data_IF_836903590676
#
_entry.id   IF_836903590676
#
_cell.length_a   1.000
_cell.length_b   1.000
_cell.length_c   1.000
_cell.angle_alpha   90.00
_cell.angle_beta   90.00
_cell.angle_gamma   90.00
#
_symmetry.space_group_name_H-M   'P 1'
#
loop_
_entity.id
_entity.type
_entity.pdbx_description
1 polymer ?
#
# COMPACT_ATOMS: atom_id res chain seq x y z
N UNK A 1 -9.10 -10.64 -11.21
CA UNK A 1 -9.71 -9.94 -11.11
C UNK A 1 -10.31 -9.05 -12.93
N UNK A 2 -10.95 -8.21 -13.08
CA UNK A 2 -11.15 -7.81 -14.30
C UNK A 2 -10.10 -7.24 -15.30
N UNK A 3 -9.53 -7.29 -16.16
CA UNK A 3 -8.79 -7.06 -17.15
C UNK A 3 -7.14 -7.21 -16.54
N UNK A 4 -7.32 -8.34 -15.17
CA UNK A 4 -5.80 -9.29 -14.72
C UNK A 4 -5.23 -8.24 -13.59
N UNK A 5 -6.28 -7.30 -13.38
CA UNK A 5 -6.36 -6.44 -11.71
C UNK A 5 -5.36 -7.84 -10.53
N UNK A 6 -4.99 -6.99 -9.38
CA UNK A 6 -4.69 -8.06 -8.46
C UNK A 6 -5.92 -7.71 -7.25
N UNK A 7 -6.58 -8.84 -7.15
CA UNK A 7 -7.45 -9.34 -6.29
C UNK A 7 -7.17 -10.41 -6.04
N UNK A 8 -7.70 -10.75 -4.55
CA UNK A 8 -7.87 -9.72 -3.75
C UNK A 8 -7.16 -8.44 -3.31
N UNK A 9 -7.01 -7.20 -2.85
CA UNK A 9 -5.63 -6.39 -3.22
C UNK A 9 -5.05 -6.36 -1.57
N UNK A 10 -5.39 -6.74 -0.55
CA UNK A 10 -5.12 -6.81 0.81
C UNK A 10 -5.50 -8.13 1.10
N UNK A 11 -4.79 -8.80 2.47
CA UNK A 11 -5.17 -9.34 4.12
C UNK A 11 -5.37 -9.52 5.35
N UNK A 12 -6.11 -9.45 5.91
CA UNK A 12 -5.87 -9.62 7.06
C UNK A 12 -6.28 -10.59 8.09
N UNK A 13 -6.05 -10.45 9.39
CA UNK A 13 -6.59 -11.88 10.29
C UNK A 13 -7.78 -11.90 9.99
N UNK A 14 -8.55 -13.10 9.77
CA UNK A 14 -9.83 -13.65 9.55
C UNK A 14 -10.25 -15.28 10.28
N UNK A 15 -9.55 -14.79 11.40
CA UNK A 15 -9.36 -16.09 12.49
C UNK A 15 -8.95 -17.95 11.70
N UNK A 16 -8.78 -18.38 12.19
CA UNK A 16 -8.31 -20.13 12.01
C UNK A 16 -9.63 -21.03 12.13
N UNK A 17 -9.34 -22.06 11.29
CA UNK A 17 -10.26 -22.74 11.93
C UNK A 17 -9.59 -24.57 12.43
N UNK A 18 -10.23 -25.37 13.00
CA UNK A 18 -9.93 -26.50 13.37
C UNK A 18 -10.50 -27.23 12.67
N UNK A 19 -9.70 -28.82 12.21
CA UNK A 19 -10.30 -29.61 11.69
C UNK A 19 -10.11 -30.57 12.70
N UNK A 20 -10.64 -31.79 12.01
CA UNK A 20 -10.06 -33.17 12.62
C UNK A 20 -10.20 -34.45 11.86
N UNK A 21 -9.25 -35.11 12.40
CA UNK A 21 -8.80 -36.02 11.60
C UNK A 21 -9.77 -37.27 12.24
N UNK A 22 -10.24 -37.84 11.24
CA UNK A 22 -11.05 -39.24 11.52
C UNK A 22 -10.35 -40.51 12.44
N UNK A 23 -10.73 -41.08 13.19
CA UNK A 23 -10.27 -42.07 13.99
C UNK A 23 -10.59 -43.54 13.12
N UNK A 24 -9.95 -44.45 12.87
CA UNK A 24 -8.40 -44.76 12.69
C UNK A 24 -7.91 -44.14 12.17
N UNK A 25 -6.23 -43.88 12.95
CA UNK A 25 -5.30 -43.26 11.71
C UNK A 25 -5.25 -44.37 10.74
N UNK A 26 -4.95 -43.57 9.45
CA UNK A 26 -4.75 -44.72 8.50
C UNK A 26 -3.20 -44.60 8.24
N UNK A 27 -2.77 -44.99 7.59
CA UNK A 27 -1.33 -45.76 7.05
C UNK A 27 -0.47 -44.59 6.71
N UNK A 28 0.78 -44.49 7.16
CA UNK A 28 1.22 -43.28 6.16
C UNK A 28 0.79 -43.28 4.88
N UNK A 29 1.14 -42.20 4.13
CA UNK A 29 0.73 -41.84 3.01
C UNK A 29 -0.30 -42.00 1.97
N UNK A 30 -1.51 -42.35 3.27
CA UNK A 30 -2.71 -42.20 2.47
C UNK A 30 -3.46 -41.07 2.82
N UNK A 31 -4.30 -40.72 2.27
CA UNK A 31 -5.25 -39.78 1.57
C UNK A 31 -6.25 -39.62 2.75
N UNK A 32 -6.06 -38.25 3.68
CA UNK A 32 -6.73 -38.13 4.88
C UNK A 32 -7.54 -37.11 4.69
N UNK A 33 -9.14 -37.40 5.20
CA UNK A 33 -10.43 -36.44 4.93
C UNK A 33 -10.41 -35.72 6.42
N UNK A 34 -9.90 -34.60 5.98
CA UNK A 34 -10.31 -33.31 7.40
C UNK A 34 -11.37 -32.90 7.58
N UNK A 35 -12.63 -33.50 8.31
CA UNK A 35 -13.05 -32.73 8.73
C UNK A 35 -13.19 -31.63 9.79
N UNK A 36 -14.12 -30.38 9.47
CA UNK A 36 -14.17 -29.34 10.20
C UNK A 36 -14.85 -29.41 11.61
N UNK A 37 -13.74 -29.24 12.47
CA UNK A 37 -14.68 -29.59 14.03
C UNK A 37 -15.37 -28.38 14.56
N UNK A 38 -16.70 -28.24 15.12
CA UNK A 38 -17.03 -27.64 15.90
C UNK A 38 -16.67 -27.48 16.95
N UNK A 39 -15.62 -25.36 16.89
CA UNK A 39 -15.17 -25.37 17.76
C UNK A 39 -15.91 -23.85 18.49
N UNK A 40 -16.80 -23.62 18.50
CA UNK A 40 -17.78 -22.31 18.86
C UNK A 40 -17.57 -21.89 20.44
N UNK A 41 -16.73 -22.89 20.98
CA UNK A 41 -16.24 -22.75 22.12
C UNK A 41 -15.13 -22.64 22.70
N UNK A 42 -13.70 -22.60 21.77
CA UNK A 42 -12.61 -22.88 22.03
C UNK A 42 -12.01 -22.43 20.43
N UNK A 43 -10.83 -21.82 20.89
CA UNK A 43 -10.19 -21.22 19.64
C UNK A 43 -9.34 -22.17 18.86
N UNK A 44 -9.14 -21.78 17.75
CA UNK A 44 -8.15 -20.82 17.37
C UNK A 44 -8.87 -19.61 16.20
N UNK A 45 -9.94 -19.38 16.70
CA UNK A 45 -10.99 -18.75 15.72
C UNK A 45 -10.71 -17.09 16.40
N UNK A 46 -11.46 -16.43 15.70
CA UNK A 46 -11.47 -14.77 16.39
C UNK A 46 -12.66 -14.86 17.74
N UNK A 47 -12.77 -14.68 18.65
CA UNK A 47 -13.59 -14.37 19.41
C UNK A 47 -14.47 -13.37 19.61
N UNK A 48 -15.97 -13.41 19.13
CA UNK A 48 -16.73 -12.59 18.67
C UNK A 48 -17.87 -12.82 19.27
N UNK A 49 -18.97 -11.51 19.31
CA UNK A 49 -20.14 -11.55 20.35
C UNK A 49 -20.94 -12.50 19.20
N UNK A 50 -21.92 -13.26 20.42
CA UNK A 50 -22.80 -14.57 19.65
C UNK A 50 -23.66 -13.95 20.49
N UNK A 51 -24.95 -14.31 19.87
CA UNK A 51 -26.26 -14.03 20.48
C UNK A 51 -26.85 -15.53 21.30
N UNK A 52 -27.19 -15.07 22.42
CA UNK A 52 -27.56 -15.90 23.25
C UNK A 52 -28.91 -16.75 23.28
N UNK A 53 -29.14 -18.31 23.36
CA UNK A 53 -30.41 -18.17 23.25
C UNK A 53 -32.28 -17.75 24.30
N UNK A 54 -31.10 -17.22 25.47
CA UNK A 54 -31.73 -16.29 26.29
C UNK A 54 -32.08 -15.09 26.47
N UNK A 55 -31.35 -14.34 25.19
CA UNK A 55 -31.11 -12.80 25.21
C UNK A 55 -30.76 -12.28 25.98
N UNK A 56 -29.15 -12.95 26.56
CA UNK A 56 -28.20 -12.09 27.34
C UNK A 56 -27.07 -12.01 26.01
N UNK A 57 -26.29 -10.79 26.40
CA UNK A 57 -25.44 -10.07 25.42
C UNK A 57 -24.27 -9.88 25.54
N UNK A 58 -23.96 -11.05 26.90
CA UNK A 58 -22.60 -11.27 27.30
C UNK A 58 -21.73 -12.68 26.54
N UNK A 59 -22.45 -13.24 25.75
CA UNK A 59 -22.19 -14.49 25.17
C UNK A 59 -21.33 -14.55 24.22
N UNK A 60 -19.69 -15.14 24.46
CA UNK A 60 -19.07 -14.74 22.75
C UNK A 60 -18.47 -16.62 22.14
N UNK A 61 -18.69 -16.23 20.71
CA UNK A 61 -17.97 -17.81 20.37
C UNK A 61 -16.46 -17.53 19.57
N UNK A 62 -16.06 -18.64 18.88
CA UNK A 62 -14.73 -18.80 17.99
C UNK A 62 -15.25 -18.60 16.71
N UNK A 63 -15.01 -17.80 15.73
CA UNK A 63 -15.25 -17.98 14.45
C UNK A 63 -14.26 -17.14 13.12
N UNK A 64 -14.37 -18.11 12.32
CA UNK A 64 -13.51 -17.61 11.08
C UNK A 64 -14.02 -17.16 10.03
N UNK A 65 -13.44 -16.58 9.15
CA UNK A 65 -14.30 -15.98 8.30
C UNK A 65 -13.77 -14.60 7.28
N UNK A 66 -13.79 -14.31 6.14
CA UNK A 66 -13.35 -13.01 5.59
C UNK A 66 -14.09 -11.95 5.90
N UNK A 67 -15.24 -11.81 6.59
CA UNK A 67 -16.13 -11.01 6.97
C UNK A 67 -15.61 -10.59 8.00
N UNK A 68 -15.07 -11.10 9.35
CA UNK A 68 -14.01 -10.94 10.33
C UNK A 68 -12.87 -10.11 9.78
N UNK A 69 -12.22 -10.59 8.91
CA UNK A 69 -11.45 -9.64 8.65
C UNK A 69 -11.51 -7.99 8.01
N UNK A 70 -12.75 -8.50 7.37
CA UNK A 70 -13.36 -7.00 6.46
C UNK A 70 -13.33 -5.68 7.69
N UNK A 71 -14.20 -6.71 8.93
CA UNK A 71 -14.38 -5.65 10.19
C UNK A 71 -13.30 -5.03 10.60
N UNK A 72 -12.59 -6.21 10.81
CA UNK A 72 -10.85 -5.57 11.47
C UNK A 72 -10.45 -4.10 10.12
N UNK A 73 -10.32 -4.75 9.08
CA UNK A 73 -9.83 -3.57 8.37
C UNK A 73 -10.33 -2.69 7.99
N UNK A 74 -11.56 -2.56 8.30
CA UNK A 74 -12.96 -1.29 8.59
C UNK A 74 -12.19 -0.57 9.81
N UNK A 75 -12.39 -0.93 10.89
CA UNK A 75 -11.57 -0.59 12.20
C UNK A 75 -10.05 0.14 11.56
N UNK A 76 -9.28 -0.12 11.00
CA UNK A 76 -7.82 0.32 11.04
C UNK A 76 -8.14 1.62 9.43
N UNK A 77 -9.15 1.59 8.84
CA UNK A 77 -9.85 2.37 8.08
C UNK A 77 -10.54 3.64 8.79
N UNK A 78 -11.39 3.30 9.75
CA UNK A 78 -11.56 4.59 11.17
C UNK A 78 -10.40 5.21 11.80
N UNK A 79 -9.79 4.25 12.17
CA UNK A 79 -8.13 4.78 12.58
C UNK A 79 -7.52 6.02 11.88
N UNK A 80 -7.28 5.45 10.73
CA UNK A 80 -6.14 5.99 9.46
C UNK A 80 -7.40 7.70 9.34
N UNK A 81 -8.22 7.53 9.01
CA UNK A 81 -9.39 8.03 8.83
C UNK A 81 -9.57 9.28 9.83
N UNK A 82 -9.64 9.12 11.50
CA UNK A 82 -9.02 10.12 12.11
C UNK A 82 -7.96 10.89 12.64
N UNK A 83 -6.73 10.31 11.98
CA UNK A 83 -5.46 10.48 11.79
C UNK A 83 -5.46 11.60 10.88
N UNK A 84 -6.00 11.47 9.79
CA UNK A 84 -6.23 12.51 8.89
C UNK A 84 -6.78 13.48 9.08
N UNK A 85 -8.15 13.54 9.67
CA UNK A 85 -8.94 14.60 10.38
C UNK A 85 -8.14 15.50 11.38
N UNK A 86 -7.22 15.00 12.13
CA UNK A 86 -6.20 15.54 13.55
C UNK A 86 -5.43 16.23 12.59
N UNK A 87 -4.60 15.54 11.91
CA UNK A 87 -3.65 16.28 10.88
C UNK A 87 -4.17 17.35 10.10
N UNK A 88 -5.35 17.71 9.65
CA UNK A 88 -5.60 18.78 9.34
C UNK A 88 -6.15 19.93 10.02
N UNK A 89 -6.43 19.42 11.22
CA UNK A 89 -6.76 20.57 12.46
C UNK A 89 -5.27 21.08 12.93
N UNK A 90 -4.09 20.11 12.43
CA UNK A 90 -3.12 21.00 13.18
C UNK A 90 -2.68 21.62 11.97
N UNK A 91 -2.08 22.98 12.93
CA UNK A 91 -1.85 24.13 12.33
C UNK A 91 -0.38 24.00 11.69
N UNK A 92 0.63 23.21 12.34
CA UNK A 92 2.03 22.78 11.70
C UNK A 92 2.41 21.98 11.24
N UNK A 93 0.94 21.33 10.13
CA UNK A 93 1.20 20.45 8.96
C UNK A 93 1.28 21.23 7.97
N UNK A 94 2.17 20.64 7.83
CA UNK A 94 2.81 21.18 5.79
C UNK A 94 2.14 20.68 4.75
N UNK A 95 1.06 21.14 4.24
CA UNK A 95 0.06 20.99 3.30
C UNK A 95 -1.03 20.23 3.81
N UNK A 96 -1.52 19.54 4.44
CA UNK A 96 -2.70 18.63 4.70
C UNK A 96 -3.73 18.65 3.61
N UNK A 97 -3.75 17.60 2.86
CA UNK A 97 -4.68 17.23 1.96
C UNK A 97 -6.52 17.31 2.10
N UNK A 98 -6.83 17.99 1.26
CA UNK A 98 -8.50 18.23 1.52
C UNK A 98 -8.81 17.28 1.84
N UNK A 99 -10.32 17.18 2.49
CA UNK A 99 -11.01 16.10 2.59
C UNK A 99 -11.88 15.22 1.86
N UNK A 100 -11.89 15.88 0.45
CA UNK A 100 -12.24 15.83 -0.77
C UNK A 100 -11.41 14.10 -0.61
N UNK A 101 -10.25 13.55 -0.64
CA UNK A 101 -9.24 12.87 -0.88
C UNK A 101 -9.10 11.99 0.54
N UNK A 102 -9.41 12.30 1.39
CA UNK A 102 -9.60 11.20 2.45
C UNK A 102 -9.73 9.71 2.29
N UNK A 103 -10.94 9.33 1.41
CA UNK A 103 -11.50 8.11 1.34
C UNK A 103 -10.27 7.89 0.22
N UNK A 104 -9.47 8.26 -0.47
CA UNK A 104 -8.81 7.68 -1.63
C UNK A 104 -7.07 7.38 -0.95
N UNK A 105 -6.80 8.08 0.27
CA UNK A 105 -5.86 8.31 0.76
C UNK A 105 -5.72 7.03 2.30
N UNK A 106 -6.91 6.65 2.78
CA UNK A 106 -7.48 5.61 3.58
C UNK A 106 -6.89 4.30 2.77
N UNK A 107 -7.70 4.23 1.71
CA UNK A 107 -7.76 3.41 0.85
C UNK A 107 -5.84 2.89 0.17
N UNK A 108 -5.13 4.10 -0.18
CA UNK A 108 -3.68 3.83 -0.69
C UNK A 108 -2.72 3.64 1.12
N UNK A 109 -3.37 4.47 1.86
CA UNK A 109 -2.42 3.64 3.32
C UNK A 109 -2.66 2.49 3.84
N UNK A 110 -3.80 1.72 3.82
CA UNK A 110 -4.12 0.79 4.01
C UNK A 110 -2.91 -0.37 3.03
N UNK A 111 -3.23 -0.39 1.66
CA UNK A 111 -2.32 -0.99 0.68
C UNK A 111 -0.99 -0.66 1.11
N UNK A 112 -0.94 0.64 1.82
CA UNK A 112 1.19 0.83 2.00
C UNK A 112 1.24 -0.12 3.15
N UNK A 113 0.88 -0.13 4.21
CA UNK A 113 0.89 -0.86 5.51
C UNK A 113 1.16 -2.44 4.91
N UNK A 114 0.75 -2.72 3.16
CA UNK A 114 0.55 -4.31 3.17
C UNK A 114 2.43 -4.61 2.77
N UNK A 115 2.41 -5.80 3.07
CA UNK A 115 3.66 -6.66 2.75
C UNK A 115 3.67 -8.09 2.64
N UNK A 116 4.49 -8.75 1.77
CA UNK A 116 4.26 -10.43 1.66
C UNK A 116 5.32 -10.39 2.59
N UNK A 117 6.32 -9.75 3.27
CA UNK A 117 6.69 -10.63 4.80
C UNK A 117 7.56 -11.81 4.19
N UNK A 118 7.82 -12.28 5.37
CA UNK A 118 8.97 -13.41 4.96
C UNK A 118 7.55 -14.77 4.14
N UNK A 119 6.66 -14.48 3.70
CA UNK A 119 5.79 -15.61 3.22
C UNK A 119 6.19 -16.00 1.87
N UNK A 120 7.61 -15.33 0.86
CA UNK A 120 8.05 -15.71 0.22
C UNK A 120 9.13 -16.78 0.54
N UNK A 121 10.23 -16.50 1.64
CA UNK A 121 10.51 -17.54 2.10
C UNK A 121 10.16 -18.36 2.91
N UNK A 122 8.99 -17.94 3.72
CA UNK A 122 8.57 -19.78 3.77
C UNK A 122 7.64 -20.78 3.02
N UNK A 123 7.01 -20.06 1.90
CA UNK A 123 6.26 -20.87 0.79
C UNK A 123 7.08 -21.84 -0.07
N UNK A 124 8.37 -20.43 -0.39
CA UNK A 124 9.12 -20.93 -1.37
C UNK A 124 9.65 -22.44 -2.02
N UNK A 125 10.21 -22.84 -0.79
CA UNK A 125 10.70 -24.37 -0.55
C UNK A 125 9.34 -25.54 -0.87
N UNK A 126 8.54 -25.17 -0.71
CA UNK A 126 7.13 -26.10 -0.66
C UNK A 126 6.32 -25.65 -1.89
N UNK A 127 6.70 -24.68 -2.52
CA UNK A 127 5.95 -23.96 -3.80
C UNK A 127 6.13 -25.04 -5.06
N UNK A 128 4.99 -25.77 -5.86
CA UNK A 128 5.25 -26.21 -6.81
C UNK A 128 6.31 -25.74 -8.30
N UNK A 129 7.23 -26.58 -8.38
CA UNK A 129 8.40 -25.97 -9.73
C UNK A 129 7.56 -25.15 -10.34
N UNK A 130 7.95 -23.45 -10.75
CA UNK A 130 8.10 -22.67 -11.60
C UNK A 130 6.14 -22.06 -11.18
N UNK A 131 5.71 -21.72 -9.76
CA UNK A 131 5.51 -20.71 -8.94
C UNK A 131 6.41 -19.57 -8.86
N UNK A 132 6.45 -18.48 -9.49
CA UNK A 132 6.75 -16.99 -9.58
C UNK A 132 5.34 -16.15 -9.19
N UNK A 133 6.58 -14.82 -9.21
CA UNK A 133 5.65 -13.30 -7.83
C UNK A 133 4.29 -13.18 -8.66
N UNK A 134 4.54 -13.85 -9.95
CA UNK A 134 3.59 -13.11 -11.48
C UNK A 134 2.51 -13.92 -10.96
N UNK A 135 2.35 -15.78 -10.65
CA UNK A 135 1.84 -16.29 -10.42
C UNK A 135 1.26 -16.51 -8.67
N UNK A 136 1.72 -15.96 -7.78
CA UNK A 136 1.34 -15.70 -6.93
C UNK A 136 0.81 -14.54 -6.52
N UNK A 137 0.92 -12.74 -7.25
CA UNK A 137 0.14 -11.78 -6.99
C UNK A 137 -1.35 -11.69 -7.29
N UNK A 138 -1.97 -12.97 -7.88
CA UNK A 138 -3.09 -12.76 -7.96
C UNK A 138 -3.79 -13.12 -6.60
N UNK A 139 -2.81 -14.38 -5.80
CA UNK A 139 -3.28 -15.17 -4.76
C UNK A 139 -3.08 -14.00 -3.48
N UNK A 140 -1.72 -13.73 -3.65
CA UNK A 140 -1.45 -13.12 -2.47
C UNK A 140 -1.83 -11.34 -2.00
N UNK A 141 -2.36 -10.93 -3.25
CA UNK A 141 -2.64 -9.43 -3.53
C UNK A 141 -1.60 -8.63 -3.07
N UNK A 142 -1.45 -7.51 -2.47
CA UNK A 142 -0.04 -6.91 -1.59
C UNK A 142 0.26 -6.89 -0.52
N UNK A 143 -0.41 -8.36 -0.02
CA UNK A 143 -0.01 -8.72 1.17
C UNK A 143 -0.85 -8.65 2.31
N UNK A 144 -0.01 -8.74 3.86
CA UNK A 144 -1.10 -8.60 5.07
C UNK A 144 -0.64 -6.73 5.69
N UNK A 145 -2.01 -6.59 6.07
CA UNK A 145 -1.60 -5.59 6.51
C UNK A 145 -0.85 -5.22 8.19
N UNK A 146 0.30 -4.72 8.11
CA UNK A 146 0.68 -4.24 9.12
C UNK A 146 0.41 -2.85 9.35
N UNK A 147 -0.86 -2.61 10.49
CA UNK A 147 -1.14 -1.03 10.31
C UNK A 147 0.13 0.07 10.82
N UNK A 148 1.34 -0.46 11.75
CA UNK A 148 2.09 0.34 11.84
C UNK A 148 2.77 0.92 10.87
N UNK A 149 3.03 0.22 9.93
CA UNK A 149 3.60 0.31 8.56
C UNK A 149 3.18 2.35 8.05
N UNK A 150 1.52 2.07 8.20
CA UNK A 150 0.56 3.35 7.33
C UNK A 150 1.32 4.51 8.58
N UNK A 151 2.08 4.55 9.66
CA UNK A 151 2.45 5.80 10.06
C UNK A 151 3.83 6.24 10.57
N UNK A 152 3.87 7.15 10.34
CA UNK A 152 5.71 7.69 10.63
C UNK A 152 6.21 7.10 12.05
N UNK A 153 7.58 6.50 11.74
CA UNK A 153 8.23 6.51 13.28
C UNK A 153 9.83 7.01 12.77
N UNK A 154 10.35 7.00 14.09
CA UNK A 154 11.39 7.44 14.15
C UNK A 154 12.78 7.40 12.73
N UNK A 155 13.00 5.98 12.36
CA UNK A 155 13.02 5.51 11.26
C UNK A 155 12.49 5.39 10.10
N UNK A 156 11.00 6.06 9.80
CA UNK A 156 10.10 6.05 9.17
C UNK A 156 9.62 7.50 8.72
N UNK A 157 10.17 8.02 7.66
CA UNK A 157 9.20 9.11 7.22
C UNK A 157 7.90 8.49 5.94
N UNK A 158 7.10 8.96 6.22
CA UNK A 158 5.38 8.66 5.47
C UNK A 158 5.09 10.34 5.17
N UNK A 159 4.92 9.81 3.91
CA UNK A 159 4.69 11.19 2.85
C UNK A 159 3.22 11.34 2.16
N UNK A 160 2.33 11.79 2.32
CA UNK A 160 0.82 11.77 1.46
C UNK A 160 0.81 13.01 0.55
N UNK A 161 -0.17 12.52 -0.40
CA UNK A 161 -0.50 13.89 -1.24
C UNK A 161 -1.68 13.30 -1.58
N UNK A 162 -2.74 14.22 -1.99
CA UNK A 162 -4.23 14.04 -2.27
C UNK A 162 -4.13 15.10 -3.84
N UNK A 163 -4.48 14.53 -5.13
CA UNK A 163 -4.72 15.51 -6.06
C UNK A 163 -5.95 15.15 -7.11
N UNK A 164 -6.24 16.41 -8.16
CA UNK A 164 -6.78 15.61 -9.21
C UNK A 164 -6.13 16.08 -10.17
N UNK A 165 -6.07 15.06 -11.48
CA UNK A 165 -5.30 14.98 -12.54
C UNK A 165 -5.77 15.05 -14.23
N UNK A 166 -5.82 15.56 -14.90
CA UNK A 166 -6.41 15.54 -16.66
C UNK A 166 -6.01 14.63 -17.20
N UNK A 167 -6.49 14.32 -18.55
CA UNK A 167 -6.01 13.29 -19.50
C UNK A 167 -4.49 14.28 -19.58
N UNK A 168 -3.60 13.28 -20.44
CA UNK A 168 -2.02 13.69 -20.54
C UNK A 168 -1.72 14.51 -20.22
N UNK A 169 -2.22 14.60 -18.57
CA UNK A 169 -1.14 15.91 -17.35
C UNK A 169 0.06 14.61 -16.74
N UNK A 170 0.98 15.04 -16.32
CA UNK A 170 1.92 14.85 -15.28
C UNK A 170 2.11 15.56 -14.20
N UNK A 171 1.73 15.34 -12.76
CA UNK A 171 2.39 15.72 -11.78
C UNK A 171 3.46 15.30 -11.06
N UNK A 172 4.79 15.71 -10.65
CA UNK A 172 5.34 15.54 -10.45
C UNK A 172 5.94 15.96 -8.91
N UNK A 173 6.41 14.73 -8.02
CA UNK A 173 6.57 14.84 -6.49
C UNK A 173 7.76 14.43 -6.03
N UNK A 174 8.44 15.65 -5.43
CA UNK A 174 10.06 14.88 -4.85
C UNK A 174 9.89 14.66 -3.43
N UNK A 175 10.18 13.29 -3.58
CA UNK A 175 10.32 12.85 -1.71
C UNK A 175 12.38 13.08 -1.56
N UNK A 176 12.49 13.96 -0.74
CA UNK A 176 13.86 14.13 -0.05
C UNK A 176 14.17 13.12 0.70
N UNK A 177 15.42 12.92 -0.33
CA UNK A 177 15.89 12.00 0.81
C UNK A 177 17.05 11.86 1.99
N UNK A 178 16.90 11.38 3.20
CA UNK A 178 17.31 11.52 4.19
C UNK A 178 19.01 11.64 3.92
N UNK A 179 19.78 12.80 4.64
CA UNK A 179 20.99 12.54 4.39
C UNK A 179 22.08 11.90 4.84
N UNK A 180 21.46 11.45 6.47
CA UNK A 180 22.07 10.26 6.66
C UNK A 180 22.07 9.09 6.43
N UNK A 181 21.62 8.62 5.32
CA UNK A 181 21.60 7.22 4.54
C UNK A 181 22.31 7.20 3.23
N UNK A 182 22.80 8.50 2.90
CA UNK A 182 23.10 8.72 1.97
C UNK A 182 25.14 8.13 1.93
N UNK A 183 25.02 7.51 0.32
CA UNK A 183 26.58 6.83 0.47
C UNK A 183 26.82 6.14 1.13
N UNK A 184 25.86 5.40 2.31
CA UNK A 184 26.08 4.20 3.05
C UNK A 184 25.31 3.47 2.71
N UNK A 185 25.88 2.08 3.14
CA UNK A 185 25.23 0.82 2.66
C UNK A 185 24.82 0.12 3.73
N UNK A 186 23.53 0.60 3.79
CA UNK A 186 22.16 -0.04 4.70
C UNK A 186 20.99 -0.22 4.34
N UNK A 187 20.38 -1.26 4.91
CA UNK A 187 19.02 -1.68 4.86
C UNK A 187 17.83 -0.23 4.93
N UNK A 188 17.42 -0.59 3.54
CA UNK A 188 16.31 0.33 3.89
C UNK A 188 15.29 -0.27 2.46
N UNK A 189 13.87 0.67 2.87
CA UNK A 189 13.09 0.17 1.89
C UNK A 189 12.25 1.31 1.76
N UNK A 190 11.76 1.81 0.24
CA UNK A 190 11.22 2.80 -0.01
C UNK A 190 9.70 2.06 -0.92
N UNK A 191 8.68 2.72 -0.43
CA UNK A 191 7.27 2.45 -0.68
C UNK A 191 6.95 3.24 -1.60
N UNK A 192 5.88 3.09 -2.18
CA UNK A 192 5.36 4.17 -3.32
C UNK A 192 3.61 3.14 -3.68
N UNK A 193 3.03 3.97 -2.68
CA UNK A 193 1.12 3.72 -3.46
C UNK A 193 0.53 4.64 -3.92
N UNK A 194 -0.42 4.28 -5.32
CA UNK A 194 -0.93 5.43 -5.48
C UNK A 194 -2.46 4.54 -5.52
N UNK A 195 -3.40 4.87 -5.45
CA UNK A 195 -5.15 4.93 -5.70
C UNK A 195 -5.70 6.23 -6.08
N UNK A 196 -6.70 5.71 -7.18
CA UNK A 196 -7.57 6.59 -7.91
C UNK A 196 -8.83 6.13 -7.84
N UNK A 197 -9.80 6.72 -8.34
CA UNK A 197 -11.02 6.29 -9.08
C UNK A 197 -11.18 6.77 -10.26
N UNK A 198 -10.98 5.47 -11.16
CA UNK A 198 -11.65 5.75 -12.90
C UNK A 198 -13.17 5.72 -12.82
N UNK A 199 -13.18 6.52 -13.72
CA UNK A 199 -14.77 6.57 -13.97
C UNK A 199 -14.82 5.04 -15.54
N UNK A 200 -15.79 5.01 -14.72
CA UNK A 200 -16.28 3.34 -14.89
C UNK A 200 -17.42 3.72 -16.77
N UNK A 201 -17.55 2.84 -17.60
CA UNK A 201 -17.99 2.98 -19.01
C UNK A 201 -18.55 1.28 -18.75
N UNK A 202 -19.69 1.35 -18.88
CA UNK A 202 -20.47 0.35 -18.41
C UNK A 202 -20.58 -0.45 -19.93
N UNK A 203 -20.43 -2.21 -19.99
CA UNK A 203 -20.52 -2.66 -21.50
C UNK A 203 -19.70 -2.86 -21.94
N UNK A 204 -18.21 -2.38 -21.60
CA UNK A 204 -16.98 -3.10 -22.14
C UNK A 204 -15.98 -3.64 -21.06
N UNK A 205 -15.48 -4.32 -22.11
CA UNK A 205 -14.30 -5.08 -21.06
C UNK A 205 -13.06 -4.54 -20.49
N UNK A 206 -12.79 -3.59 -20.95
CA UNK A 206 -12.07 -2.40 -20.41
C UNK A 206 -12.85 -1.27 -19.76
N UNK A 207 -13.50 -1.44 -18.86
CA UNK A 207 -14.46 -0.43 -18.67
C UNK A 207 -14.09 0.80 -17.38
N UNK A 208 -12.77 0.86 -17.64
CA UNK A 208 -12.31 1.94 -17.27
C UNK A 208 -12.40 3.03 -18.24
N UNK A 209 -12.23 4.05 -17.79
CA UNK A 209 -12.24 5.57 -19.11
C UNK A 209 -10.72 5.65 -19.17
N UNK A 210 -10.11 5.75 -18.12
CA UNK A 210 -8.82 6.29 -17.91
C UNK A 210 -7.92 5.53 -17.00
N UNK A 211 -6.44 5.86 -17.06
CA UNK A 211 -5.46 5.08 -16.39
C UNK A 211 -4.44 5.58 -15.57
N UNK A 212 -4.67 6.13 -14.51
CA UNK A 212 -3.49 6.62 -13.53
C UNK A 212 -2.30 5.43 -12.90
N UNK A 213 -0.95 6.45 -13.18
CA UNK A 213 -0.40 5.22 -12.56
C UNK A 213 1.45 6.77 -12.33
N UNK A 214 2.15 5.43 -11.63
CA UNK A 214 3.13 6.32 -11.53
C UNK A 214 4.12 5.52 -12.00
N UNK A 215 5.93 6.96 -11.98
CA UNK A 215 6.70 6.37 -13.11
C UNK A 215 7.84 7.13 -12.26
N UNK A 216 9.01 6.53 -12.57
CA UNK A 216 9.60 7.57 -12.21
C UNK A 216 11.11 8.08 -13.51
N UNK A 217 11.68 9.56 -13.36
CA UNK A 217 12.23 10.03 -14.42
C UNK A 217 12.85 9.36 -15.06
N UNK A 218 13.70 8.22 -14.08
CA UNK A 218 14.79 7.51 -14.84
C UNK A 218 13.37 5.97 -15.55
N UNK A 219 13.58 5.89 -16.76
CA UNK A 219 13.42 4.74 -17.06
C UNK A 219 14.32 3.67 -17.13
N UNK A 220 15.43 3.54 -16.07
CA UNK A 220 16.45 2.62 -15.49
C UNK A 220 15.33 2.60 -14.30
N UNK A 221 15.36 1.33 -13.98
CA UNK A 221 13.95 0.76 -13.12
C UNK A 221 14.28 1.60 -11.69
N UNK A 222 12.85 1.95 -10.74
CA UNK A 222 12.94 2.16 -9.66
C UNK A 222 14.03 1.54 -9.15
N UNK A 223 13.99 0.41 -8.91
CA UNK A 223 15.04 -0.36 -8.43
C UNK A 223 16.48 0.01 -8.10
N UNK A 224 16.99 0.84 -9.43
CA UNK A 224 18.28 0.95 -9.60
C UNK A 224 18.85 2.21 -9.02
N UNK A 225 17.47 3.13 -8.55
CA UNK A 225 17.48 4.28 -8.43
C UNK A 225 17.59 4.11 -6.87
N UNK A 226 16.89 3.20 -5.80
CA UNK A 226 17.11 2.79 -4.78
C UNK A 226 17.89 2.28 -4.60
N UNK A 227 18.81 1.53 -5.07
CA UNK A 227 19.63 0.66 -4.67
C UNK A 227 19.76 -0.76 -3.98
N UNK A 228 18.51 -1.15 -4.59
CA UNK A 228 17.11 -2.21 -4.06
C UNK A 228 16.51 -3.13 -5.06
N UNK A 229 15.90 -4.35 -4.49
CA UNK A 229 15.09 -4.77 -5.61
C UNK A 229 13.79 -5.05 -5.19
N UNK A 230 13.19 -5.06 -6.03
CA UNK A 230 11.58 -4.98 -5.74
C UNK A 230 11.05 -6.24 -5.63
N UNK A 231 10.58 -6.25 -4.11
CA UNK A 231 9.65 -7.06 -3.75
C UNK A 231 8.35 -7.27 -3.65
N UNK A 232 7.72 -8.34 -3.04
CA UNK A 232 6.12 -8.60 -3.07
C UNK A 232 5.52 -8.72 -4.66
N UNK A 233 4.07 -7.81 -4.59
CA UNK A 233 3.81 -8.10 -6.03
C UNK A 233 4.44 -7.56 -7.47
N UNK A 234 4.19 -8.39 -8.45
CA UNK A 234 4.64 -8.42 -9.91
C UNK A 234 4.10 -7.14 -10.38
N UNK A 235 5.55 -5.84 -10.68
CA UNK A 235 4.76 -4.75 -11.63
C UNK A 235 3.98 -4.64 -12.21
N UNK A 236 4.61 -5.37 -13.05
CA UNK A 236 3.46 -5.38 -14.72
C UNK A 236 1.62 -6.13 -14.14
N UNK A 237 1.21 -6.32 -13.21
CA UNK A 237 0.24 -6.82 -11.95
C UNK A 237 -0.14 -5.40 -11.71
N UNK A 238 1.02 -4.70 -11.55
CA UNK A 238 0.16 -3.33 -10.07
C UNK A 238 -0.12 -2.50 -11.07
N UNK A 239 0.70 -2.34 -12.55
CA UNK A 239 0.49 -1.12 -13.05
C UNK A 239 -1.37 -0.90 -13.68
N UNK A 240 -1.85 -2.02 -13.75
CA UNK A 240 -3.60 -2.61 -13.97
C UNK A 240 -4.70 -2.29 -13.53
N UNK A 241 -3.97 -2.02 -12.01
CA UNK A 241 -5.42 -1.58 -10.75
C UNK A 241 -5.18 0.07 -10.51
N UNK A 242 -6.45 0.43 -10.48
CA UNK A 242 -6.81 1.53 -9.68
C UNK A 242 -6.39 1.77 -8.42
N UNK A 243 -5.67 0.70 -7.68
CA UNK A 243 -4.92 0.99 -6.62
C UNK A 243 -3.36 -0.06 -7.10
N UNK A 244 -2.36 0.70 -6.77
CA UNK A 244 -0.62 0.16 -7.23
C UNK A 244 0.50 0.37 -6.29
N UNK A 245 0.79 -0.48 -5.72
CA UNK A 245 1.70 -0.67 -4.30
C UNK A 245 3.25 -1.02 -4.66
N UNK A 246 3.84 -0.75 -4.45
CA UNK A 246 5.36 -1.29 -5.29
C UNK A 246 6.00 -1.06 -3.94
N UNK A 247 6.92 -1.82 -3.15
CA UNK A 247 8.22 -2.09 -2.85
C UNK A 247 9.18 -2.54 -2.81
N UNK A 248 10.53 -1.17 -2.55
CA UNK A 248 11.85 -1.55 -2.82
C UNK A 248 12.89 -1.42 -1.82
N UNK A 249 13.37 -2.42 -1.88
CA UNK A 249 14.24 -3.21 -0.42
C UNK A 249 15.73 -3.09 -1.01
N UNK A 250 16.93 -3.08 -0.27
CA UNK A 250 18.31 -3.31 -0.48
C UNK A 250 18.93 -2.83 0.64
N UNK A 251 20.58 -2.99 0.46
CA UNK A 251 21.29 -2.76 1.42
C UNK A 251 22.22 -1.98 1.11
N UNK A 252 22.18 -1.62 -0.73
CA UNK A 252 23.31 -0.88 -1.14
C UNK A 252 23.14 0.74 -1.02
N UNK A 253 24.17 1.21 -1.00
CA UNK A 253 24.26 3.11 -0.87
C UNK A 253 23.40 3.43 -2.24
N UNK A 254 22.83 4.58 -0.98
CA UNK A 254 22.07 4.80 -2.03
C UNK A 254 22.83 6.49 -2.79
N UNK A 255 23.22 6.33 -4.16
CA UNK A 255 24.20 7.02 -4.67
C UNK A 255 23.88 8.20 -5.27
N UNK A 256 23.19 9.00 -4.54
CA UNK A 256 22.89 10.54 -4.47
C UNK A 256 23.95 11.43 -4.25
N UNK A 257 23.79 12.38 -5.09
CA UNK A 257 24.75 13.61 -5.26
C UNK A 257 24.15 14.98 -5.14
N UNK A 258 24.38 15.61 -4.21
CA UNK A 258 23.72 16.83 -4.33
C UNK A 258 22.42 17.25 -3.46
N UNK A 259 21.11 18.36 -3.85
CA UNK A 259 19.78 18.09 -2.56
C UNK A 259 18.93 16.76 -3.63
N UNK A 260 19.73 15.69 -2.62
CA UNK A 260 19.09 14.07 -3.37
C UNK A 260 17.37 14.35 -2.91
N UNK A 261 16.93 13.98 -4.19
CA UNK A 261 15.44 13.85 -3.82
C UNK A 261 15.48 12.83 -5.10
N UNK A 262 14.27 11.85 -5.06
CA UNK A 262 13.54 10.65 -5.44
C UNK A 262 11.97 11.33 -6.22
N UNK A 263 12.44 11.61 -7.62
CA UNK A 263 11.15 12.23 -8.29
C UNK A 263 10.86 10.91 -8.78
N UNK A 264 8.92 11.44 -8.22
CA UNK A 264 7.98 10.48 -8.71
C UNK A 264 6.91 11.30 -9.33
N UNK A 265 7.01 10.31 -10.19
CA UNK A 265 5.69 11.06 -11.61
C UNK A 265 4.81 10.57 -11.51
N UNK A 266 3.08 11.54 -11.18
CA UNK A 266 2.04 10.89 -11.45
C UNK A 266 1.43 11.74 -12.86
N UNK A 267 1.10 9.97 -13.77
CA UNK A 267 0.42 10.20 -15.47
C UNK A 267 -0.75 9.72 -15.31
N UNK A 268 -1.60 10.90 -16.24
CA UNK A 268 -2.90 9.87 -16.58
C UNK A 268 -2.93 9.93 -18.29
N UNK A 269 -3.60 8.64 -18.12
CA UNK A 269 -3.69 8.44 -19.79
C UNK A 269 -5.06 7.74 -20.11
N UNK A 270 -5.08 7.87 -21.62
CA UNK A 270 -6.72 6.86 -21.76
C UNK A 270 -6.46 5.49 -21.71
N UNK A 271 -7.50 4.79 -21.01
CA UNK A 271 -7.65 3.65 -20.99
C UNK A 271 -8.71 3.08 -21.74
N UNK A 272 -8.45 2.06 -23.14
CA UNK A 272 -9.78 1.45 -23.49
C UNK A 272 -9.68 2.63 -25.05
N UNK A 273 -11.36 2.10 -25.69
CA UNK A 273 -11.31 3.03 -26.84
C UNK A 273 -12.96 3.73 -26.93
N UNK A 274 -12.90 4.31 -25.59
CA UNK A 274 -13.90 5.32 -25.09
C UNK A 274 -13.39 6.21 -25.87
N UNK A 275 -14.41 6.71 -27.31
CA UNK A 275 -14.41 8.37 -27.48
C UNK A 275 -15.37 9.34 -27.07
N UNK A 276 -15.80 8.96 -25.59
CA UNK A 276 -16.23 9.88 -24.89
C UNK A 276 -15.61 11.07 -24.15
N UNK A 277 -15.76 12.11 -24.80
CA UNK A 277 -14.69 13.37 -24.41
C UNK A 277 -15.10 13.45 -23.04
N UNK A 278 -13.65 12.96 -22.29
CA UNK A 278 -14.33 12.36 -20.13
C UNK A 278 -13.26 13.96 -20.28
N UNK A 279 -13.59 15.07 -19.85
CA UNK A 279 -13.16 16.64 -19.51
C UNK A 279 -12.69 16.23 -18.06
N UNK A 280 -13.66 15.47 -17.19
CA UNK A 280 -13.18 15.16 -15.84
C UNK A 280 -11.89 14.67 -15.18
N UNK A 281 -11.51 15.92 -14.11
CA UNK A 281 -10.79 15.21 -13.63
C UNK A 281 -10.41 14.06 -13.06
N UNK A 282 -9.45 13.51 -12.65
CA UNK A 282 -9.36 11.97 -11.98
C UNK A 282 -8.81 12.66 -10.60
N UNK A 283 -9.64 12.43 -9.46
CA UNK A 283 -9.35 11.87 -8.28
C UNK A 283 -8.07 10.77 -8.04
N UNK A 284 -6.68 10.98 -6.99
CA UNK A 284 -5.91 10.27 -6.95
C UNK A 284 -5.25 10.41 -5.41
N UNK A 285 -4.71 9.26 -4.94
CA UNK A 285 -3.87 9.50 -3.28
C UNK A 285 -2.48 9.11 -3.61
N UNK A 286 -1.49 9.75 -3.41
CA UNK A 286 -0.13 9.02 -3.23
C UNK A 286 0.45 9.09 -2.48
N UNK A 287 1.06 7.81 -1.80
CA UNK A 287 1.91 8.12 -0.61
C UNK A 287 2.93 7.13 -0.81
N UNK A 288 4.17 7.66 -0.21
CA UNK A 288 5.09 7.70 -0.27
C UNK A 288 6.01 7.29 1.13
N UNK A 289 7.19 6.61 0.95
CA UNK A 289 7.35 6.32 2.35
C UNK A 289 9.21 5.87 1.89
N UNK A 290 9.95 6.13 3.50
CA UNK A 290 11.29 5.76 3.14
C UNK A 290 11.70 5.18 4.80
N UNK A 291 11.70 4.16 4.84
CA UNK A 291 12.25 3.21 6.00
C UNK A 291 13.62 2.53 5.80
N UNK A 292 14.41 2.48 7.28
CA UNK A 292 16.10 2.36 7.48
C UNK A 292 15.68 1.51 8.81
N UNK A 293 16.68 0.63 9.17
CA UNK A 293 16.49 -0.34 10.46
C UNK A 293 15.97 0.57 11.85
N UNK A 294 15.76 -0.21 12.43
CA UNK A 294 15.26 0.43 14.05
C UNK A 294 16.54 0.77 14.70
N UNK A 295 17.83 -0.25 14.64
CA UNK A 295 18.70 0.41 14.65
C UNK A 295 19.78 1.78 14.48
N UNK A 296 18.53 1.89 13.47
CA UNK A 296 19.67 3.37 12.98
C UNK A 296 19.70 4.25 13.79
N UNK A 297 20.54 5.18 14.15
CA UNK A 297 20.18 6.46 15.16
C UNK A 297 19.99 7.54 14.87
N UNK A 298 19.55 7.48 13.26
CA UNK A 298 19.13 8.52 12.48
C UNK A 298 17.75 9.13 12.82
N UNK A 299 17.00 10.11 12.48
CA UNK A 299 16.17 10.41 12.44
C UNK A 299 15.50 10.47 11.09
N UNK A 300 14.98 9.71 10.39
CA UNK A 300 14.50 9.37 9.26
C UNK A 300 13.26 10.24 9.20
N UNK A 301 12.16 10.38 10.07
CA UNK A 301 11.49 11.22 9.90
C UNK A 301 11.32 12.57 10.19
N UNK A 302 12.46 13.58 10.61
CA UNK A 302 12.61 14.64 10.80
C UNK A 302 13.53 15.26 9.82
N UNK A 303 14.29 13.92 9.14
CA UNK A 303 15.31 14.76 7.74
C UNK A 303 14.50 15.05 6.64
N UNK A 304 13.72 13.98 6.77
CA UNK A 304 12.63 14.10 5.66
C UNK A 304 11.55 15.32 5.63
N UNK A 305 11.39 15.61 6.94
CA UNK A 305 10.21 16.74 7.17
C UNK A 305 10.71 18.25 6.77
N UNK A 306 12.37 18.52 7.29
CA UNK A 306 12.77 19.39 7.34
C UNK A 306 13.51 19.34 5.59
N UNK A 307 13.64 18.07 5.07
CA UNK A 307 13.67 18.81 3.38
C UNK A 307 12.73 19.11 2.54
N UNK A 308 11.38 18.66 2.69
CA UNK A 308 9.66 18.72 2.70
C UNK A 308 9.32 20.57 3.04
N UNK A 309 10.30 21.07 3.82
CA UNK A 309 10.04 22.39 4.71
C UNK A 309 10.89 23.68 3.36
N UNK A 310 12.11 22.38 3.30
CA UNK A 310 12.77 23.29 2.21
C UNK A 310 12.21 23.39 0.64
N UNK A 311 11.93 22.52 0.08
CA UNK A 311 10.91 22.76 -1.01
C UNK A 311 10.17 23.31 -1.10
N UNK A 312 9.20 22.86 -0.19
CA UNK A 312 7.83 24.12 -0.04
C UNK A 312 8.42 25.62 0.03
N UNK A 313 9.89 25.85 1.21
CA UNK A 313 10.05 27.55 1.20
C UNK A 313 10.84 27.70 -0.38
N UNK A 314 11.59 26.67 -0.99
CA UNK A 314 12.17 27.28 -2.55
C UNK A 314 11.16 27.67 -3.27
N UNK A 315 9.94 26.35 -3.62
CA UNK A 315 8.77 26.86 -4.56
C UNK A 315 7.98 28.36 -4.16
N UNK A 316 7.94 28.76 -3.01
CA UNK A 316 7.09 30.16 -2.77
C UNK A 316 8.33 30.94 -3.26
N UNK A 317 9.56 30.83 -2.91
CA UNK A 317 10.62 31.79 -3.52
C UNK A 317 10.83 32.29 -5.38
N UNK A 318 10.11 31.39 -5.79
CA UNK A 318 10.44 30.60 -7.34
C UNK A 318 9.34 31.51 -8.27
N UNK A 319 7.92 31.12 -7.05
CA UNK A 319 6.72 31.59 -7.57
C UNK A 319 6.38 33.25 -7.58
N UNK A 320 7.36 33.85 -6.20
CA UNK A 320 7.66 35.32 -5.83
C UNK A 320 8.30 35.90 -6.99
N UNK A 321 9.51 35.32 -7.70
CA UNK A 321 10.40 36.08 -8.51
C UNK A 321 9.84 36.21 -9.99
N UNK A 322 8.62 34.91 -10.16
CA UNK A 322 8.10 35.24 -11.56
C UNK A 322 6.88 36.24 -11.40
N UNK A 323 6.32 37.16 -10.71
CA UNK A 323 5.09 37.41 -10.48
C UNK A 323 5.97 38.95 -10.52
N UNK A 324 7.40 39.26 -10.21
CA UNK A 324 8.24 40.54 -10.33
C UNK A 324 8.81 40.62 -12.12
N UNK A 325 8.66 39.32 -12.45
CA UNK A 325 9.54 39.34 -14.03
C UNK A 325 8.45 39.40 -15.01
N UNK A 326 7.11 40.40 -14.71
CA UNK A 326 6.13 40.34 -15.46
C UNK A 326 5.92 42.30 -16.04
#
# INVERSE_FOLDING_TARGET
>A
GVDRMIKPDIYYIGGRRLFVQPTPLLAAGSDIDLYPANTASMGPGLQVAAPSEWGSSNRTTFECGTSHATALVTREASLLFDLLEERRQDSAALDSPDPMFHPLLVRALLAHACSWGDWWAKLGPDLPVGLDRRRLTPLLGYGRINPERSRGAVNRAVVIAGNSIGMDERHSYDLPLPPSIRSKAEWHRVSITLAYWAPVTHGLKRYRASKVFFTTSNAKTISKLVGGDRIDAYYRAVVRGSLQHEVIEGDKSLGFFGDATFPIHVECMKDGQNNSGQTSRIRYALVASIETAAETSTTVHDEVRSGLLRLHAQAQVRQRSQVYSR
#
